data_IF_340301658929
#
_entry.id   IF_340301658929
#
_cell.length_a   1.000
_cell.length_b   1.000
_cell.length_c   1.000
_cell.angle_alpha   90.00
_cell.angle_beta   90.00
_cell.angle_gamma   90.00
#
_symmetry.space_group_name_H-M   'P 1'
#
loop_
_entity.id
_entity.type
_entity.pdbx_description
1 polymer ?
#
# COMPACT_ATOMS: atom_id res chain seq x y z
N UNK A 1 23.31 47.98 3.40
CA UNK A 1 25.07 47.74 2.88
C UNK A 1 24.93 46.21 3.77
N UNK A 2 23.82 44.99 3.00
CA UNK A 2 24.13 44.50 1.47
C UNK A 2 22.66 43.87 1.88
N UNK A 3 22.45 44.75 -0.35
CA UNK A 3 21.10 44.33 -0.34
C UNK A 3 21.16 42.65 -0.97
N UNK A 4 20.45 41.95 -1.66
CA UNK A 4 20.29 40.91 -2.06
C UNK A 4 21.50 40.28 -3.28
N UNK A 5 21.34 39.34 -3.43
CA UNK A 5 21.87 38.66 -4.40
C UNK A 5 21.51 37.26 -4.49
N UNK A 6 20.03 36.92 -5.00
CA UNK A 6 19.69 35.80 -5.91
C UNK A 6 20.69 36.02 -6.93
N UNK A 7 21.58 35.11 -7.20
CA UNK A 7 22.16 34.95 -8.56
C UNK A 7 21.29 33.94 -8.93
N UNK A 8 21.03 34.63 -10.38
CA UNK A 8 20.09 34.00 -11.35
C UNK A 8 21.36 33.31 -11.88
N UNK A 9 20.73 32.07 -12.75
CA UNK A 9 21.67 30.99 -13.71
C UNK A 9 22.12 31.62 -14.68
N UNK A 10 22.89 31.28 -15.40
CA UNK A 10 23.71 32.00 -16.60
C UNK A 10 22.23 31.81 -18.19
N UNK A 11 21.99 32.82 -18.99
CA UNK A 11 21.05 32.61 -19.92
C UNK A 11 21.46 31.65 -20.80
N UNK A 12 22.74 30.95 -21.34
CA UNK A 12 22.70 29.96 -21.85
C UNK A 12 23.09 28.59 -21.04
N UNK A 13 23.02 28.39 -19.64
CA UNK A 13 22.87 27.25 -18.50
C UNK A 13 21.22 27.23 -18.82
N UNK A 14 20.50 28.04 -18.28
CA UNK A 14 19.21 28.08 -18.36
C UNK A 14 18.38 27.49 -19.74
N UNK A 15 18.95 27.69 -20.87
CA UNK A 15 18.43 27.69 -22.29
C UNK A 15 18.66 26.10 -22.30
N UNK A 16 20.06 25.23 -22.23
CA UNK A 16 20.32 23.94 -21.92
C UNK A 16 19.61 23.27 -21.18
N UNK A 17 19.19 23.78 -19.35
CA UNK A 17 18.45 22.78 -18.96
C UNK A 17 17.36 22.66 -19.42
N UNK A 18 16.80 23.51 -20.17
CA UNK A 18 15.58 24.02 -20.69
C UNK A 18 15.09 22.81 -21.97
N UNK A 19 16.26 22.89 -22.50
CA UNK A 19 16.68 22.01 -24.31
C UNK A 19 16.66 20.05 -23.65
N UNK A 20 17.25 19.81 -22.42
CA UNK A 20 17.03 18.72 -21.77
C UNK A 20 15.92 18.29 -22.01
N UNK A 21 14.64 19.27 -21.79
CA UNK A 21 13.59 18.61 -21.00
C UNK A 21 12.56 19.02 -22.62
N UNK A 22 12.76 19.83 -23.89
CA UNK A 22 12.03 19.91 -24.70
C UNK A 22 11.70 19.08 -25.47
N UNK A 23 10.76 18.72 -26.61
CA UNK A 23 10.77 18.31 -27.35
C UNK A 23 11.78 17.63 -28.53
N UNK A 24 12.42 18.57 -28.77
CA UNK A 24 13.63 18.48 -29.56
C UNK A 24 14.84 17.74 -29.01
N UNK A 25 15.17 18.06 -27.58
CA UNK A 25 16.31 17.63 -26.80
C UNK A 25 15.93 15.57 -26.55
N UNK A 26 15.10 15.43 -26.30
CA UNK A 26 14.66 14.10 -26.04
C UNK A 26 14.68 13.68 -26.90
N UNK A 27 14.16 13.91 -28.17
CA UNK A 27 13.89 13.28 -29.40
C UNK A 27 15.56 13.14 -30.27
N UNK A 28 16.61 13.96 -29.93
CA UNK A 28 17.81 13.92 -30.92
C UNK A 28 18.83 13.16 -29.49
N UNK A 29 18.17 13.09 -28.19
CA UNK A 29 18.72 12.05 -27.39
C UNK A 29 18.51 10.49 -27.59
N UNK A 30 16.84 10.53 -27.90
CA UNK A 30 16.65 9.36 -28.67
C UNK A 30 17.53 9.15 -29.75
N UNK A 31 17.36 9.68 -31.07
CA UNK A 31 18.21 9.41 -32.08
C UNK A 31 19.82 9.35 -31.69
N UNK A 32 20.18 10.58 -30.75
CA UNK A 32 21.72 10.12 -31.18
C UNK A 32 22.16 8.64 -30.06
N UNK A 33 21.21 8.22 -29.16
CA UNK A 33 21.67 6.54 -28.54
C UNK A 33 21.20 5.47 -29.90
N UNK A 34 20.56 5.90 -30.38
CA UNK A 34 19.72 4.86 -31.90
C UNK A 34 21.33 4.75 -32.48
N UNK A 35 21.89 6.35 -32.98
CA UNK A 35 22.95 6.38 -33.60
C UNK A 35 24.22 5.81 -32.86
N UNK A 36 24.66 6.03 -31.66
CA UNK A 36 25.71 5.69 -30.85
C UNK A 36 25.94 4.13 -30.80
N UNK A 37 24.41 3.24 -29.74
CA UNK A 37 24.31 2.34 -30.01
C UNK A 37 25.13 1.31 -31.25
N UNK A 38 26.36 0.70 -30.65
CA UNK A 38 27.02 0.08 -31.36
C UNK A 38 27.21 -1.35 -31.24
N UNK A 39 27.04 -1.98 -32.48
CA UNK A 39 26.22 -3.73 -32.31
C UNK A 39 27.36 -4.71 -31.55
N UNK A 40 28.66 -4.08 -30.80
CA UNK A 40 29.79 -4.67 -29.97
C UNK A 40 29.39 -4.71 -28.73
N UNK A 41 28.35 -4.16 -28.13
CA UNK A 41 28.12 -3.76 -26.78
C UNK A 41 26.57 -3.78 -26.78
N UNK A 42 26.63 -4.77 -25.45
CA UNK A 42 25.08 -5.63 -25.52
C UNK A 42 23.77 -4.03 -25.26
N UNK A 43 23.15 -4.42 -25.77
CA UNK A 43 21.97 -3.55 -26.10
C UNK A 43 21.09 -3.41 -24.23
N UNK A 44 21.78 -4.28 -23.49
CA UNK A 44 21.45 -4.37 -21.59
C UNK A 44 22.25 -2.51 -21.38
N UNK A 45 23.57 -2.48 -21.86
CA UNK A 45 24.48 -1.55 -21.18
C UNK A 45 24.02 -0.08 -21.59
N UNK A 46 23.43 -0.04 -23.03
CA UNK A 46 22.73 1.23 -23.84
C UNK A 46 21.34 1.54 -23.00
N UNK A 47 20.79 0.60 -22.94
CA UNK A 47 19.30 0.73 -21.97
C UNK A 47 19.93 1.27 -20.50
N UNK A 48 20.88 0.72 -19.52
CA UNK A 48 21.32 1.37 -18.17
C UNK A 48 21.46 2.68 -18.43
N UNK A 49 22.41 2.92 -19.46
CA UNK A 49 22.75 4.32 -19.37
C UNK A 49 21.45 5.72 -19.74
N UNK A 50 20.73 5.25 -20.40
CA UNK A 50 19.42 5.52 -21.23
C UNK A 50 18.82 5.84 -20.05
N UNK A 51 18.66 4.73 -19.09
CA UNK A 51 17.71 4.49 -17.87
C UNK A 51 18.40 5.66 -16.87
N UNK A 52 19.30 5.49 -16.61
CA UNK A 52 20.53 6.33 -15.59
C UNK A 52 19.85 7.52 -16.07
N UNK A 53 20.59 8.21 -17.19
CA UNK A 53 20.15 9.77 -17.79
C UNK A 53 18.57 10.21 -17.22
N UNK A 54 17.46 9.31 -17.23
CA UNK A 54 16.33 9.60 -17.92
C UNK A 54 15.61 9.65 -16.08
N UNK A 55 16.29 8.96 -15.21
CA UNK A 55 16.14 8.77 -14.03
C UNK A 55 16.34 10.19 -13.39
N UNK A 56 17.95 10.72 -13.75
CA UNK A 56 18.26 11.86 -12.92
C UNK A 56 17.35 12.90 -13.45
N UNK A 57 17.03 12.96 -14.88
CA UNK A 57 16.41 13.72 -15.75
C UNK A 57 14.55 14.08 -14.86
N UNK A 58 13.82 12.94 -14.35
CA UNK A 58 12.78 13.37 -13.68
C UNK A 58 12.94 13.50 -12.28
N UNK A 59 14.06 13.17 -11.57
CA UNK A 59 14.35 13.47 -10.10
C UNK A 59 14.72 15.03 -10.55
N UNK A 60 15.52 15.38 -11.34
CA UNK A 60 15.89 16.96 -11.24
C UNK A 60 15.05 17.61 -11.64
N UNK A 61 13.65 17.56 -12.33
CA UNK A 61 12.62 18.63 -13.02
C UNK A 61 11.63 17.67 -12.75
N UNK A 62 11.21 17.50 -11.23
CA UNK A 62 9.78 16.82 -10.86
C UNK A 62 8.59 17.42 -11.39
N UNK A 63 8.54 19.07 -12.04
CA UNK A 63 7.59 19.21 -12.52
C UNK A 63 7.10 19.01 -14.08
N UNK A 64 8.62 18.78 -14.63
CA UNK A 64 8.19 18.08 -16.23
C UNK A 64 8.05 17.13 -16.18
N UNK A 65 7.89 15.65 -15.30
CA UNK A 65 7.82 14.53 -14.70
C UNK A 65 7.34 13.95 -16.31
N UNK A 66 5.89 14.25 -15.92
CA UNK A 66 4.64 13.45 -16.59
C UNK A 66 4.80 14.15 -18.59
N UNK A 67 5.46 15.00 -18.78
CA UNK A 67 6.15 15.74 -20.19
C UNK A 67 6.85 14.82 -21.00
N UNK A 68 8.25 14.84 -20.07
CA UNK A 68 8.90 13.85 -20.13
C UNK A 68 8.93 11.71 -20.78
N UNK A 69 7.66 12.01 -19.54
CA UNK A 69 7.30 10.14 -19.52
C UNK A 69 5.87 10.31 -21.17
N UNK A 70 5.82 11.54 -21.41
CA UNK A 70 4.69 11.63 -22.71
C UNK A 70 5.94 11.25 -23.84
N UNK A 71 6.25 12.19 -23.57
CA UNK A 71 7.44 11.91 -24.84
C UNK A 71 8.39 10.65 -25.51
N UNK A 72 8.90 9.92 -23.81
CA UNK A 72 9.40 8.83 -23.94
C UNK A 72 8.13 8.08 -24.29
N UNK A 73 7.13 7.91 -24.03
CA UNK A 73 6.05 7.16 -24.45
C UNK A 73 5.79 7.66 -26.11
N UNK A 74 6.23 8.16 -26.74
CA UNK A 74 6.03 8.55 -27.87
C UNK A 74 6.96 8.27 -28.96
N UNK A 75 8.61 8.31 -27.79
CA UNK A 75 9.62 7.66 -28.64
C UNK A 75 9.74 6.32 -29.20
N UNK A 76 10.30 6.11 -30.20
CA UNK A 76 10.63 4.36 -31.07
C UNK A 76 12.07 4.51 -30.40
N UNK A 77 12.65 2.94 -30.65
CA UNK A 77 13.76 3.12 -30.60
C UNK A 77 14.29 1.99 -31.33
N UNK A 78 15.30 1.86 -32.42
CA UNK A 78 15.42 1.62 -33.74
C UNK A 78 16.60 0.55 -33.18
N UNK A 79 16.40 -1.05 -33.25
CA UNK A 79 16.88 -1.86 -32.70
C UNK A 79 17.20 -2.83 -33.93
N UNK A 80 18.50 -3.75 -34.16
CA UNK A 80 19.16 -4.35 -35.08
C UNK A 80 19.57 -5.66 -34.21
N UNK A 81 17.79 -6.09 -34.12
CA UNK A 81 18.24 -7.75 -33.63
C UNK A 81 17.77 -8.50 -35.03
N UNK A 82 19.07 -9.56 -35.23
CA UNK A 82 19.11 -10.75 -36.18
C UNK A 82 19.11 -9.94 -37.85
N UNK A 83 19.34 -8.80 -38.11
CA UNK A 83 19.58 -8.26 -39.23
C UNK A 83 18.38 -7.53 -40.03
N UNK A 84 17.82 -7.63 -39.56
CA UNK A 84 16.30 -6.62 -39.94
C UNK A 84 15.69 -5.55 -38.72
N UNK A 85 16.44 -4.67 -39.24
CA UNK A 85 16.00 -2.63 -38.00
C UNK A 85 14.39 -2.67 -38.19
N UNK A 86 14.20 -3.59 -36.51
CA UNK A 86 13.09 -3.08 -36.39
C UNK A 86 13.02 -1.92 -35.28
N UNK A 87 11.79 -1.21 -35.54
CA UNK A 87 11.22 0.16 -34.62
C UNK A 87 10.73 -0.23 -33.68
N UNK A 88 10.96 -0.25 -32.09
CA UNK A 88 10.16 -0.93 -31.07
C UNK A 88 9.82 0.44 -30.12
N UNK A 89 8.84 -0.01 -29.62
CA UNK A 89 8.10 1.30 -28.50
C UNK A 89 9.36 1.49 -27.17
N UNK A 90 9.72 2.41 -26.60
CA UNK A 90 10.88 2.73 -25.86
C UNK A 90 10.25 2.14 -24.97
N UNK A 91 9.00 2.12 -24.51
CA UNK A 91 8.44 0.88 -23.54
C UNK A 91 8.63 -0.59 -23.57
N UNK A 92 8.32 -1.18 -24.38
CA UNK A 92 8.56 -2.52 -24.89
C UNK A 92 10.06 -2.57 -25.03
N UNK A 93 11.29 -2.11 -25.11
CA UNK A 93 12.54 -1.93 -25.54
C UNK A 93 12.72 -1.97 -23.80
N UNK A 94 12.60 -1.24 -23.10
CA UNK A 94 13.04 -0.85 -21.23
C UNK A 94 11.78 -2.74 -20.83
N UNK A 95 11.05 -2.81 -21.27
CA UNK A 95 10.84 -4.45 -20.86
C UNK A 95 11.67 -5.44 -21.04
N UNK A 96 11.76 -5.77 -22.75
CA UNK A 96 13.03 -6.33 -23.04
C UNK A 96 13.98 -6.52 -22.28
N UNK A 97 14.41 -5.27 -22.14
CA UNK A 97 16.01 -4.93 -21.27
C UNK A 97 15.70 -5.37 -19.68
N UNK A 98 14.57 -5.42 -19.09
CA UNK A 98 13.93 -5.74 -18.25
C UNK A 98 14.31 -7.54 -17.98
N UNK A 99 13.85 -7.60 -18.58
CA UNK A 99 13.75 -9.41 -19.10
C UNK A 99 15.32 -10.31 -18.39
N UNK A 100 15.83 -9.34 -19.43
CA UNK A 100 17.67 -9.82 -19.52
C UNK A 100 18.21 -9.98 -18.29
N UNK A 101 17.43 -8.77 -17.27
CA UNK A 101 18.59 -8.76 -16.18
C UNK A 101 18.39 -9.72 -14.84
N UNK A 102 19.76 -10.03 -14.43
CA UNK A 102 20.21 -10.95 -13.43
C UNK A 102 18.88 -10.97 -12.16
N UNK A 103 18.26 -9.66 -12.15
CA UNK A 103 17.41 -9.65 -10.68
C UNK A 103 16.42 -9.99 -11.10
N UNK A 104 15.43 -10.17 -12.84
CA UNK A 104 14.54 -10.66 -13.16
C UNK A 104 14.58 -12.03 -13.13
N UNK A 105 15.80 -12.40 -13.41
CA UNK A 105 15.70 -14.13 -13.26
C UNK A 105 15.41 -14.57 -12.25
N UNK A 106 16.77 -14.14 -10.93
CA UNK A 106 16.42 -14.62 -9.84
C UNK A 106 14.91 -14.35 -9.18
N UNK A 107 14.05 -13.32 -9.34
CA UNK A 107 12.88 -13.06 -9.17
C UNK A 107 11.86 -13.84 -9.10
N UNK A 108 12.29 -14.64 -10.67
CA UNK A 108 11.19 -15.76 -11.44
C UNK A 108 11.61 -16.86 -10.83
N UNK A 109 12.48 -17.16 -10.37
CA UNK A 109 12.73 -18.46 -9.29
C UNK A 109 11.38 -19.52 -8.58
N UNK A 110 11.33 -20.09 -8.52
CA UNK A 110 9.97 -20.33 -7.49
C UNK A 110 10.18 -20.66 -6.28
N UNK A 111 11.66 -20.83 -5.77
CA UNK A 111 11.86 -20.32 -4.22
C UNK A 111 13.28 -19.32 -4.73
N UNK A 112 13.09 -18.31 -3.77
CA UNK A 112 14.04 -16.91 -3.42
C UNK A 112 15.19 -18.19 -2.55
N UNK A 113 16.17 -18.62 -2.80
CA UNK A 113 16.95 -19.21 -1.65
C UNK A 113 18.07 -18.32 -0.63
N UNK A 114 17.93 -16.81 -1.42
CA UNK A 114 18.61 -16.06 -0.31
C UNK A 114 18.35 -14.42 -0.80
N UNK A 115 16.83 -13.99 -0.36
CA UNK A 115 16.37 -12.85 -0.51
C UNK A 115 17.59 -11.86 -0.10
N UNK A 116 18.72 -11.81 0.43
CA UNK A 116 19.21 -10.90 0.70
C UNK A 116 20.47 -11.10 -0.45
N UNK A 117 20.28 -11.47 -1.26
CA UNK A 117 21.49 -11.44 -2.90
C UNK A 117 20.61 -10.28 -3.59
N UNK A 118 19.49 -10.54 -3.68
CA UNK A 118 18.96 -9.33 -4.28
C UNK A 118 18.32 -8.15 -3.68
N UNK A 119 18.42 -7.80 -2.65
CA UNK A 119 17.84 -6.31 -1.79
C UNK A 119 19.21 -6.30 -0.97
N UNK A 120 20.15 -7.04 -0.47
CA UNK A 120 21.49 -6.67 -0.30
C UNK A 120 22.26 -5.48 -1.43
N UNK A 121 22.53 -5.75 -2.58
CA UNK A 121 22.74 -4.70 -3.63
C UNK A 121 22.22 -3.93 -3.60
N UNK A 122 20.77 -3.23 -3.29
CA UNK A 122 20.17 -2.04 -2.97
C UNK A 122 20.44 -1.28 -2.44
N UNK A 123 21.40 -1.85 -1.57
CA UNK A 123 21.82 -1.23 -0.25
C UNK A 123 23.24 -0.31 -0.39
N UNK A 124 23.60 -1.09 -1.45
CA UNK A 124 25.24 -1.29 -1.54
C UNK A 124 25.22 0.34 -2.86
N UNK A 125 26.19 1.50 -2.57
CA UNK A 125 26.09 2.37 -3.56
C UNK A 125 26.67 2.09 -5.36
N UNK A 126 27.42 0.94 -5.13
CA UNK A 126 28.83 0.77 -6.18
C UNK A 126 28.77 -0.79 -6.92
N UNK A 127 27.11 -1.56 -7.21
CA UNK A 127 27.15 -2.69 -8.08
C UNK A 127 26.62 -2.49 -8.99
N UNK A 128 26.96 -3.56 -10.27
CA UNK A 128 26.28 -4.07 -11.15
C UNK A 128 24.75 -3.94 -11.65
N UNK A 129 24.48 -4.47 -10.17
CA UNK A 129 23.46 -4.67 -9.93
C UNK A 129 22.53 -3.15 -10.07
N UNK A 130 22.80 -1.70 -9.41
CA UNK A 130 22.23 -0.52 -9.32
C UNK A 130 21.70 -0.34 -11.03
N UNK A 131 22.99 -1.02 -11.93
CA UNK A 131 22.61 -0.67 -13.43
C UNK A 131 21.33 -1.24 -14.00
N UNK A 132 21.30 -2.44 -13.29
CA UNK A 132 20.50 -3.64 -13.57
C UNK A 132 18.65 -2.84 -12.93
N UNK A 133 18.87 -2.60 -11.42
CA UNK A 133 17.37 -1.56 -10.72
C UNK A 133 17.32 -0.20 -11.38
N UNK A 134 18.05 0.26 -12.21
CA UNK A 134 17.51 1.91 -12.71
C UNK A 134 17.26 1.54 -13.97
N UNK A 135 16.96 0.66 -14.92
CA UNK A 135 16.33 -0.38 -16.17
C UNK A 135 14.93 -0.32 -15.62
N UNK A 136 15.02 -1.01 -14.48
CA UNK A 136 13.64 -2.17 -13.89
C UNK A 136 12.46 -0.53 -13.13
N UNK A 137 13.49 0.17 -12.81
CA UNK A 137 12.41 0.97 -11.78
C UNK A 137 11.98 1.82 -13.28
N UNK A 138 12.97 2.42 -14.06
CA UNK A 138 12.20 3.70 -15.29
C UNK A 138 11.04 2.88 -16.04
N UNK A 139 11.31 1.51 -16.24
CA UNK A 139 10.44 0.60 -17.18
C UNK A 139 9.00 0.38 -16.08
N UNK A 140 9.16 0.44 -14.95
CA UNK A 140 8.36 0.20 -13.88
C UNK A 140 7.28 2.08 -14.19
N UNK A 141 8.38 3.11 -14.14
CA UNK A 141 7.48 4.48 -14.05
C UNK A 141 7.19 4.71 -15.31
N UNK A 142 7.85 4.18 -16.07
CA UNK A 142 6.99 4.15 -17.62
C UNK A 142 5.48 3.17 -17.69
N UNK A 143 5.83 2.17 -17.66
CA UNK A 143 4.47 1.12 -17.26
C UNK A 143 3.60 1.35 -16.66
N UNK A 144 3.57 2.42 -15.33
CA UNK A 144 2.68 3.00 -14.53
C UNK A 144 2.01 4.36 -14.88
N UNK A 145 2.85 5.21 -15.77
CA UNK A 145 2.09 5.75 -16.43
C UNK A 145 1.34 5.75 -18.04
N UNK A 146 1.67 4.10 -18.42
CA UNK A 146 0.77 3.55 -19.51
C UNK A 146 -0.81 2.97 -18.86
N UNK A 147 -0.48 2.46 -17.94
CA UNK A 147 -1.70 2.10 -17.09
C UNK A 147 -2.44 3.18 -16.49
N UNK A 148 -2.10 4.77 -16.47
CA UNK A 148 -2.46 5.56 -16.12
C UNK A 148 -3.70 6.12 -17.48
N UNK A 149 -3.13 6.21 -18.42
CA UNK A 149 -3.49 6.78 -19.70
C UNK A 149 -4.49 6.03 -20.59
N UNK A 150 -4.30 4.14 -19.95
CA UNK A 150 -5.06 3.70 -20.47
C UNK A 150 -6.65 2.92 -20.09
N UNK A 151 -7.03 3.23 -20.88
CA UNK A 151 -8.82 2.96 -20.38
C UNK A 151 -9.26 1.21 -20.55
N UNK A 152 -9.82 0.72 -19.84
CA UNK A 152 -9.80 -0.48 -19.66
C UNK A 152 -10.19 -1.18 -20.94
N UNK A 153 -10.66 -0.71 -21.97
CA UNK A 153 -10.62 -1.11 -23.97
C UNK A 153 -9.66 -1.06 -24.57
N UNK A 154 -7.92 -0.27 -23.79
CA UNK A 154 -7.12 -0.21 -24.83
C UNK A 154 -5.83 -0.88 -24.33
N UNK A 155 -6.16 -1.98 -23.25
CA UNK A 155 -4.80 -2.32 -22.41
C UNK A 155 -4.42 -3.73 -22.71
N UNK A 156 -5.69 -4.73 -23.37
CA UNK A 156 -5.33 -5.99 -24.04
C UNK A 156 -4.93 -5.52 -25.43
N UNK A 157 -3.82 -6.53 -25.80
CA UNK A 157 -4.17 -6.68 -27.82
C UNK A 157 -5.42 -7.33 -27.74
N UNK A 158 -6.24 -6.41 -29.15
CA UNK A 158 -7.63 -6.98 -29.42
C UNK A 158 -7.19 -8.31 -29.79
N UNK A 159 -7.76 -9.58 -29.23
CA UNK A 159 -7.63 -11.22 -29.82
C UNK A 159 -9.27 -10.46 -30.93
N UNK A 160 -9.65 -9.55 -31.01
CA UNK A 160 -11.27 -9.25 -31.73
C UNK A 160 -11.09 -8.05 -32.35
N UNK A 161 -10.90 -7.90 -34.20
CA UNK A 161 -11.07 -7.56 -35.14
C UNK A 161 -10.21 -5.82 -34.68
N UNK A 162 -9.24 -5.80 -35.69
CA UNK A 162 -9.15 -4.08 -36.18
C UNK A 162 -10.05 -2.99 -36.08
N UNK A 163 -10.59 -2.69 -35.67
CA UNK A 163 -12.01 -1.75 -35.87
C UNK A 163 -11.19 -0.82 -36.71
N UNK A 164 -11.69 -0.34 -38.08
CA UNK A 164 -10.84 0.63 -39.17
C UNK A 164 -11.25 1.58 -38.70
N UNK A 165 -11.21 2.36 -37.75
CA UNK A 165 -11.26 3.96 -36.96
C UNK A 165 -10.91 3.59 -35.82
N UNK A 166 -9.33 3.76 -35.20
CA UNK A 166 -8.63 4.10 -34.06
C UNK A 166 -7.99 5.13 -33.99
N UNK A 167 -8.18 6.08 -33.08
CA UNK A 167 -7.35 7.11 -32.97
C UNK A 167 -5.61 7.25 -33.07
N UNK A 168 -5.02 7.41 -33.59
CA UNK A 168 -3.14 7.30 -33.45
C UNK A 168 -2.62 6.88 -32.36
N UNK A 169 -3.49 8.00 -31.05
CA UNK A 169 -2.94 7.52 -29.96
C UNK A 169 -3.64 5.82 -29.08
N UNK A 170 -4.45 5.70 -29.40
CA UNK A 170 -5.22 4.48 -29.27
C UNK A 170 -3.97 2.82 -29.54
N UNK A 171 -4.19 3.44 -30.94
CA UNK A 171 -2.89 2.68 -31.87
C UNK A 171 -1.28 2.40 -31.04
N UNK A 172 -1.22 3.46 -30.76
CA UNK A 172 0.15 3.68 -29.86
C UNK A 172 0.49 3.08 -28.65
N UNK A 173 -0.76 2.90 -27.65
CA UNK A 173 -0.96 2.71 -26.46
C UNK A 173 -0.95 1.26 -26.78
N UNK A 174 -1.69 1.04 -27.64
CA UNK A 174 -1.93 -0.68 -28.30
C UNK A 174 -0.39 -1.12 -28.17
N UNK A 175 -0.11 -0.56 -29.16
CA UNK A 175 1.49 -0.89 -29.76
C UNK A 175 2.83 -1.20 -28.54
N UNK A 176 2.24 0.16 -27.34
CA UNK A 176 3.08 -0.76 -26.11
C UNK A 176 2.81 -1.30 -25.36
N UNK A 177 1.32 -1.63 -25.33
CA UNK A 177 1.07 -2.84 -24.50
C UNK A 177 1.71 -3.86 -24.75
N UNK A 178 1.89 -4.75 -23.08
CA UNK A 178 2.17 -6.12 -23.46
C UNK A 178 1.74 -7.11 -23.40
N UNK A 179 2.25 -8.10 -24.31
CA UNK A 179 1.34 -9.02 -24.77
C UNK A 179 0.79 -10.24 -23.10
N UNK A 180 -0.41 -11.48 -23.79
CA UNK A 180 -0.36 -11.80 -22.02
C UNK A 180 0.29 -12.32 -21.28
N UNK A 181 1.16 -13.34 -21.99
CA UNK A 181 2.14 -14.10 -21.42
C UNK A 181 3.31 -12.86 -20.56
N UNK A 182 3.70 -11.78 -21.50
CA UNK A 182 4.54 -10.91 -20.95
C UNK A 182 3.76 -10.52 -19.83
N UNK A 183 2.59 -9.83 -19.60
CA UNK A 183 1.91 -9.30 -18.58
C UNK A 183 1.93 -10.64 -17.17
N UNK A 184 1.75 -12.21 -17.73
CA UNK A 184 1.54 -12.98 -16.88
C UNK A 184 3.22 -12.89 -16.08
N UNK A 185 4.14 -12.65 -17.13
CA UNK A 185 5.65 -13.20 -16.56
C UNK A 185 5.82 -11.46 -15.77
N UNK A 186 5.65 -10.55 -15.68
CA UNK A 186 5.40 -9.18 -15.50
C UNK A 186 4.65 -9.22 -13.84
N UNK A 187 3.11 -9.77 -13.66
CA UNK A 187 2.55 -9.76 -12.56
C UNK A 187 3.19 -11.13 -11.86
N UNK A 188 3.87 -12.18 -12.18
CA UNK A 188 4.74 -12.75 -11.38
C UNK A 188 6.03 -11.90 -10.63
N UNK A 189 6.72 -11.40 -11.35
CA UNK A 189 7.60 -10.47 -10.92
C UNK A 189 7.32 -9.56 -9.80
N UNK A 190 6.45 -8.78 -10.28
CA UNK A 190 5.43 -8.11 -9.18
C UNK A 190 5.53 -8.20 -7.97
N UNK A 191 4.55 -9.71 -8.28
CA UNK A 191 4.36 -10.01 -6.85
C UNK A 191 5.37 -10.72 -6.27
N UNK A 192 6.52 -11.44 -6.56
CA UNK A 192 7.67 -11.70 -5.68
C UNK A 192 8.75 -10.54 -5.21
N UNK A 193 8.28 -9.62 -6.23
CA UNK A 193 9.44 -8.30 -5.98
C UNK A 193 8.90 -7.46 -4.62
N UNK A 194 7.39 -7.05 -5.19
CA UNK A 194 6.65 -6.43 -3.63
C UNK A 194 6.54 -7.24 -2.36
N UNK A 195 6.15 -8.41 -2.58
CA UNK A 195 6.41 -9.18 -1.22
C UNK A 195 8.12 -9.14 -0.59
N UNK A 196 9.11 -8.88 -1.16
CA UNK A 196 10.08 -9.54 -0.64
C UNK A 196 10.46 -7.47 -0.26
N UNK A 197 9.80 -6.72 -0.60
CA UNK A 197 10.05 -5.29 -0.23
C UNK A 197 9.49 -5.06 0.80
N UNK A 198 8.12 -5.89 1.20
CA UNK A 198 7.41 -5.58 2.32
C UNK A 198 8.04 -6.19 3.78
N UNK A 199 7.97 -8.14 3.17
CA UNK A 199 8.82 -8.98 3.88
C UNK A 199 9.45 -9.32 5.01
N UNK A 200 10.93 -8.92 3.45
CA UNK A 200 12.47 -9.15 3.84
C UNK A 200 12.91 -8.03 4.12
N UNK A 201 13.03 -7.10 3.54
CA UNK A 201 13.41 -5.92 3.21
C UNK A 201 14.11 -5.35 4.90
N UNK A 202 12.84 -5.14 5.37
CA UNK A 202 12.80 -4.39 6.60
C UNK A 202 14.22 -5.15 7.95
N UNK A 203 14.14 -6.48 7.87
CA UNK A 203 14.76 -7.43 8.29
C UNK A 203 16.33 -7.41 7.90
N UNK A 204 16.40 -6.95 6.10
CA UNK A 204 17.43 -7.24 6.06
C UNK A 204 18.44 -5.80 6.47
N UNK A 205 17.49 -4.20 6.51
CA UNK A 205 17.89 -3.13 7.04
C UNK A 205 18.25 -3.27 8.20
N UNK A 206 17.59 -4.21 9.22
CA UNK A 206 17.85 -3.96 10.69
C UNK A 206 19.16 -4.63 10.56
N UNK A 207 19.38 -5.75 10.23
CA UNK A 207 20.77 -6.80 10.13
C UNK A 207 22.37 -5.67 9.65
N UNK A 208 21.76 -5.13 8.63
CA UNK A 208 22.69 -3.88 8.16
C UNK A 208 22.93 -2.72 9.15
N UNK A 209 21.65 -2.60 10.05
CA UNK A 209 22.30 -1.51 11.53
C UNK A 209 22.69 -2.26 12.31
N UNK A 210 23.06 -3.28 12.56
CA UNK A 210 23.62 -4.19 13.84
C UNK A 210 25.09 -3.25 14.00
N UNK A 211 25.46 -2.72 14.69
CA UNK A 211 26.90 -2.13 14.88
C UNK A 211 27.93 -3.47 15.51
N UNK A 212 29.00 -3.90 14.32
CA UNK A 212 29.97 -5.02 14.86
C UNK A 212 30.83 -4.30 15.85
N UNK A 213 30.05 -4.10 17.00
CA UNK A 213 30.65 -3.68 18.67
C UNK A 213 30.18 -4.41 19.39
N UNK A 214 30.94 -5.55 19.42
CA UNK A 214 30.40 -6.67 20.69
C UNK A 214 32.37 -6.43 21.63
N UNK A 215 31.82 -5.24 22.35
CA UNK A 215 32.69 -5.44 23.51
C UNK A 215 32.48 -5.83 24.66
N UNK A 216 33.12 -6.68 25.20
CA UNK A 216 32.84 -7.97 26.67
C UNK A 216 33.42 -6.74 28.05
N UNK A 217 32.29 -6.66 28.67
CA UNK A 217 31.99 -7.01 29.65
C UNK A 217 33.25 -5.42 30.99
N UNK A 218 32.10 -4.51 31.72
CA UNK A 218 32.42 -4.57 33.10
C UNK A 218 31.65 -3.18 33.47
N UNK A 219 30.81 -3.06 34.58
CA UNK A 219 30.61 -2.04 34.80
C UNK A 219 31.28 -0.71 35.10
N UNK A 220 30.98 0.39 35.30
CA UNK A 220 31.03 1.52 35.98
C UNK A 220 29.81 2.59 35.90
N UNK A 221 29.09 2.91 36.69
CA UNK A 221 28.31 4.50 36.43
C UNK A 221 29.05 5.43 35.88
N UNK A 222 28.23 6.20 34.57
CA UNK A 222 28.50 7.38 34.69
C UNK A 222 27.29 8.34 33.69
N UNK A 223 26.54 8.52 33.59
CA UNK A 223 25.40 9.47 32.97
C UNK A 223 25.48 9.82 31.79
N UNK A 224 24.76 9.93 31.26
CA UNK A 224 24.77 10.88 30.03
C UNK A 224 23.92 12.10 30.50
N UNK A 225 24.46 13.27 30.23
CA UNK A 225 23.93 14.15 30.30
C UNK A 225 22.82 14.92 28.56
N UNK A 226 22.05 15.00 28.86
CA UNK A 226 21.26 14.93 27.78
C UNK A 226 21.91 16.01 26.93
N UNK A 227 22.11 15.70 25.43
CA UNK A 227 22.24 16.67 24.06
C UNK A 227 21.03 16.37 23.12
N UNK A 228 20.28 17.26 23.01
CA UNK A 228 19.10 17.13 22.01
C UNK A 228 19.90 17.62 20.85
N UNK A 229 19.75 16.04 20.14
CA UNK A 229 20.55 16.97 18.56
C UNK A 229 19.88 15.80 17.44
N UNK A 230 18.87 16.35 17.15
CA UNK A 230 17.83 15.61 15.82
C UNK A 230 18.94 14.78 15.03
N UNK A 231 19.49 13.41 15.17
CA UNK A 231 20.35 12.99 14.11
C UNK A 231 19.56 12.32 13.31
N UNK A 232 19.24 13.22 12.33
CA UNK A 232 19.06 12.45 11.09
C UNK A 232 19.55 11.53 10.29
N UNK A 233 18.97 10.42 9.85
CA UNK A 233 18.83 9.45 8.92
C UNK A 233 20.06 9.67 8.08
N UNK A 234 21.03 9.13 8.58
CA UNK A 234 22.54 8.90 7.38
C UNK A 234 22.37 7.18 6.95
N UNK A 235 21.02 7.46 5.85
CA UNK A 235 21.42 6.66 4.90
C UNK A 235 21.25 7.70 3.53
N UNK A 236 22.57 7.43 2.38
CA UNK A 236 22.51 8.65 1.52
C UNK A 236 21.37 9.03 0.76
N UNK A 237 20.77 10.10 0.56
CA UNK A 237 19.89 10.74 0.17
C UNK A 237 19.71 10.30 -1.36
N UNK A 238 20.30 9.86 -1.94
CA UNK A 238 20.27 9.52 -3.46
C UNK A 238 20.02 8.28 -3.15
N UNK A 239 19.79 7.24 -2.36
CA UNK A 239 19.25 5.65 -2.68
C UNK A 239 18.03 5.25 -1.86
N UNK A 240 18.20 5.57 -0.66
CA UNK A 240 16.92 5.73 0.18
C UNK A 240 15.87 5.67 -0.46
N UNK A 241 15.61 6.92 -1.03
CA UNK A 241 14.42 7.15 -1.72
C UNK A 241 14.21 6.23 -2.49
N UNK A 242 15.51 5.50 -3.17
CA UNK A 242 15.17 4.90 -4.52
C UNK A 242 14.49 3.42 -3.93
N UNK A 243 14.78 2.75 -3.08
CA UNK A 243 14.04 1.41 -2.43
C UNK A 243 12.42 2.00 -1.96
N UNK A 244 12.07 3.08 -1.57
CA UNK A 244 10.80 3.36 -1.18
C UNK A 244 9.99 4.15 -2.40
N UNK A 245 10.86 4.69 -3.09
CA UNK A 245 10.05 4.68 -4.69
C UNK A 245 9.62 3.47 -5.79
N UNK A 246 11.35 2.28 -5.66
CA UNK A 246 10.63 1.07 -6.42
C UNK A 246 9.32 0.48 -5.75
N UNK A 247 9.28 0.52 -4.06
CA UNK A 247 8.50 -0.16 -3.90
C UNK A 247 6.77 0.47 -4.05
N UNK A 248 7.04 1.82 -4.07
CA UNK A 248 5.88 2.27 -4.36
C UNK A 248 5.46 1.89 -5.69
N UNK A 249 6.20 2.47 -6.65
CA UNK A 249 6.06 2.07 -7.93
C UNK A 249 5.38 0.38 -8.61
N UNK A 250 6.28 -0.33 -7.59
CA UNK A 250 5.65 -2.07 -8.10
C UNK A 250 4.65 -2.26 -7.17
N UNK A 251 4.31 -1.52 -6.04
CA UNK A 251 2.76 -1.81 -5.58
C UNK A 251 1.85 -1.04 -6.58
N UNK A 252 2.26 0.20 -6.60
CA UNK A 252 1.30 1.10 -7.91
C UNK A 252 0.86 0.21 -9.04
N UNK A 253 1.64 -0.47 -9.78
CA UNK A 253 1.73 -1.40 -10.69
C UNK A 253 0.93 -2.51 -10.32
N UNK A 254 0.88 -3.29 -9.45
CA UNK A 254 0.50 -4.51 -9.13
C UNK A 254 -1.09 -4.18 -8.33
N UNK A 255 -1.16 -3.10 -7.98
CA UNK A 255 -2.66 -2.59 -7.87
C UNK A 255 -3.73 -2.67 -9.51
N UNK A 256 -2.82 -1.05 -9.89
CA UNK A 256 -3.42 -0.97 -10.99
C UNK A 256 -3.61 -2.20 -12.34
N UNK A 257 -2.52 -3.24 -12.30
CA UNK A 257 -2.73 -4.54 -13.31
C UNK A 257 -3.99 -5.51 -12.00
N UNK A 258 -3.84 -5.87 -10.86
CA UNK A 258 -5.33 -6.19 -10.19
C UNK A 258 -6.67 -6.04 -11.05
N UNK A 259 -6.45 -4.48 -10.37
CA UNK A 259 -7.96 -3.67 -10.72
C UNK A 259 -8.72 -4.17 -11.95
N UNK A 260 -7.12 -3.90 -13.40
CA UNK A 260 -8.13 -4.20 -14.35
C UNK A 260 -8.33 -5.31 -13.99
N UNK A 261 -7.41 -6.87 -14.02
CA UNK A 261 -7.84 -8.52 -14.35
C UNK A 261 -9.31 -8.31 -12.99
N UNK A 262 -9.41 -7.88 -12.11
CA UNK A 262 -10.84 -7.67 -11.61
C UNK A 262 -12.32 -7.49 -12.57
N UNK A 263 -11.51 -6.26 -13.33
CA UNK A 263 -13.06 -6.07 -14.29
C UNK A 263 -13.17 -6.84 -15.43
N UNK A 264 -12.00 -7.79 -15.88
CA UNK A 264 -12.17 -8.25 -17.20
C UNK A 264 -11.31 -9.13 -16.67
N UNK A 265 -10.94 -10.52 -16.57
CA UNK A 265 -10.20 -11.27 -16.15
C UNK A 265 -9.04 -11.93 -17.61
N UNK A 266 -8.32 -12.18 -17.18
CA UNK A 266 -7.05 -11.99 -18.54
C UNK A 266 -6.12 -13.24 -17.84
N UNK A 267 -6.20 -12.96 -16.47
CA UNK A 267 -5.21 -14.02 -15.56
C UNK A 267 -5.95 -15.65 -15.35
N UNK A 268 -5.38 -16.68 -15.23
CA UNK A 268 -5.79 -17.92 -14.32
C UNK A 268 -6.51 -17.35 -13.22
N UNK A 269 -7.37 -18.12 -12.69
CA UNK A 269 -7.75 -18.37 -11.54
C UNK A 269 -6.86 -19.21 -10.58
N UNK A 270 -7.11 -18.17 -9.29
CA UNK A 270 -5.83 -17.87 -8.07
C UNK A 270 -4.41 -17.88 -8.42
N UNK A 271 -4.05 -16.90 -10.09
CA UNK A 271 -2.76 -16.77 -10.17
C UNK A 271 -1.82 -15.84 -9.34
N UNK A 272 -2.78 -14.78 -8.45
CA UNK A 272 -2.69 -13.93 -7.34
C UNK A 272 -2.42 -13.82 -6.19
N UNK A 273 -2.81 -14.87 -5.40
CA UNK A 273 -2.48 -15.79 -4.68
C UNK A 273 -1.31 -16.18 -4.01
N UNK A 274 -0.62 -16.01 -3.26
CA UNK A 274 0.33 -16.66 -2.26
C UNK A 274 0.54 -17.43 -1.62
N UNK A 275 -0.34 -19.12 -1.32
CA UNK A 275 -0.23 -19.51 -0.46
C UNK A 275 0.67 -20.60 0.29
N UNK A 276 1.90 -20.50 -0.23
CA UNK A 276 3.10 -20.66 0.12
C UNK A 276 4.10 -20.11 1.54
N UNK A 277 3.92 -18.55 1.44
CA UNK A 277 4.39 -17.80 2.17
C UNK A 277 3.96 -17.22 3.24
N UNK A 278 2.47 -17.83 3.38
CA UNK A 278 1.96 -17.17 4.62
C UNK A 278 1.64 -18.07 5.52
N UNK A 279 1.99 -17.70 7.18
CA UNK A 279 1.50 -18.50 8.40
C UNK A 279 0.12 -17.47 8.92
N UNK A 280 -1.31 -17.95 8.62
CA UNK A 280 -2.40 -17.54 8.86
C UNK A 280 -2.45 -16.68 10.75
N UNK A 281 -1.59 -17.91 11.36
CA UNK A 281 -1.84 -17.12 12.63
C UNK A 281 -0.80 -15.99 12.91
N UNK A 282 0.57 -15.88 12.35
CA UNK A 282 1.28 -14.36 12.45
C UNK A 282 0.41 -13.41 11.56
N UNK A 283 -0.19 -13.00 10.77
CA UNK A 283 -1.36 -12.64 10.08
C UNK A 283 -2.52 -12.09 10.74
N UNK A 284 -2.72 -12.71 11.44
CA UNK A 284 -4.26 -12.71 12.19
C UNK A 284 -3.89 -11.93 13.47
N UNK A 285 -2.54 -12.03 14.49
CA UNK A 285 -1.84 -12.04 15.61
C UNK A 285 -1.41 -10.45 15.12
N UNK A 286 -0.66 -10.03 14.10
CA UNK A 286 -0.10 -9.12 13.35
C UNK A 286 -1.25 -7.83 14.02
N UNK A 287 -2.14 -7.96 13.01
CA UNK A 287 -3.60 -7.50 12.80
C UNK A 287 -4.24 -6.81 14.60
N UNK A 288 -4.08 -8.11 15.14
CA UNK A 288 -4.64 -8.23 16.72
C UNK A 288 -4.33 -7.25 17.61
N UNK A 289 -2.76 -7.49 17.41
CA UNK A 289 -2.00 -6.67 18.13
C UNK A 289 -1.58 -5.39 17.78
N UNK A 290 -1.99 -4.78 16.51
CA UNK A 290 -2.02 -3.67 16.14
C UNK A 290 -3.14 -2.70 16.19
N UNK A 291 -4.42 -3.52 16.66
CA UNK A 291 -5.52 -3.19 17.04
C UNK A 291 -5.54 -2.73 18.02
N UNK A 292 -5.55 -3.44 18.94
CA UNK A 292 -4.71 -3.55 20.46
C UNK A 292 -4.27 -2.38 21.20
N UNK A 293 -3.04 -1.82 19.73
CA UNK A 293 -1.91 -0.96 20.46
C UNK A 293 -2.95 0.22 20.54
N UNK A 294 -3.15 0.54 19.06
CA UNK A 294 -3.76 1.91 19.06
C UNK A 294 -5.07 1.98 20.22
N UNK A 295 -6.01 0.99 20.68
CA UNK A 295 -6.63 0.44 22.12
C UNK A 295 -6.18 1.47 23.05
N UNK A 296 -5.06 1.12 23.51
CA UNK A 296 -4.20 1.20 24.53
C UNK A 296 -3.75 2.51 24.64
N UNK A 297 -3.49 3.10 23.25
CA UNK A 297 -2.91 5.02 23.26
C UNK A 297 -3.99 5.38 23.38
N UNK A 298 -4.78 5.03 22.80
CA UNK A 298 -6.13 6.31 23.45
C UNK A 298 -6.58 6.32 25.00
N UNK A 299 -6.52 4.93 25.42
CA UNK A 299 -6.49 5.20 26.47
C UNK A 299 -5.77 5.34 27.80
N UNK A 300 -4.28 5.64 27.18
CA UNK A 300 -3.16 6.20 27.67
C UNK A 300 -3.14 7.90 27.53
N UNK A 301 -3.74 8.66 26.65
CA UNK A 301 -3.41 9.55 26.44
C UNK A 301 -4.87 10.52 27.58
N UNK A 302 -6.23 9.34 27.34
CA UNK A 302 -7.45 10.27 28.43
C UNK A 302 -6.70 10.17 29.61
N UNK A 303 -6.00 9.42 30.49
CA UNK A 303 -5.26 8.90 31.55
C UNK A 303 -4.53 10.05 32.33
N UNK A 304 -3.65 10.43 30.97
CA UNK A 304 -2.41 11.78 31.42
C UNK A 304 -3.28 13.16 31.38
N UNK A 305 -4.60 13.35 31.21
CA UNK A 305 -5.08 14.52 31.51
C UNK A 305 -5.89 14.67 32.85
N UNK A 306 -6.11 13.09 33.61
CA UNK A 306 -6.99 13.18 34.86
C UNK A 306 -5.92 13.17 36.00
N UNK A 307 -4.41 12.86 35.42
CA UNK A 307 -3.78 12.89 36.56
C UNK A 307 -3.27 13.97 37.06
N UNK A 308 -3.24 15.45 36.40
CA UNK A 308 -3.39 16.88 37.12
C UNK A 308 -4.02 17.44 37.71
N UNK A 309 -4.99 16.75 38.30
CA UNK A 309 -5.98 17.56 39.32
C UNK A 309 -5.90 16.74 40.30
N UNK A 310 -5.39 16.28 41.12
CA UNK A 310 -4.71 15.41 42.83
C UNK A 310 -4.41 16.20 43.48
N UNK A 311 -4.46 17.28 44.26
CA UNK A 311 -3.46 17.73 45.07
C UNK A 311 -3.55 16.46 46.20
N UNK A 312 -2.15 15.89 46.12
CA UNK A 312 -2.14 14.99 47.59
C UNK A 312 -1.44 15.43 48.65
N UNK A 313 -2.14 15.85 49.71
CA UNK A 313 -1.94 16.01 50.98
C UNK A 313 -1.43 14.20 51.90
N UNK A 314 -0.47 13.90 52.35
CA UNK A 314 -0.38 13.18 52.83
C UNK A 314 -0.21 11.48 52.39
N UNK A 315 0.70 10.64 52.25
CA UNK A 315 1.82 8.90 52.47
C UNK A 315 2.44 8.70 51.77
N UNK A 316 3.61 9.55 51.46
CA UNK A 316 4.30 9.58 50.45
C UNK A 316 5.77 8.64 50.22
N UNK A 317 6.06 7.95 51.03
CA UNK A 317 7.16 7.09 51.18
C UNK A 317 7.26 5.70 50.92
N UNK A 318 6.33 4.85 51.29
CA UNK A 318 6.09 3.36 50.98
C UNK A 318 5.57 2.88 49.28
N UNK A 319 4.60 3.80 48.86
CA UNK A 319 4.05 4.04 47.59
C UNK A 319 4.55 4.17 46.65
N UNK A 320 5.89 4.90 46.75
CA UNK A 320 6.37 5.15 45.71
C UNK A 320 7.65 4.28 45.07
N UNK A 321 7.94 2.94 46.07
CA UNK A 321 8.54 2.08 45.81
C UNK A 321 7.67 0.98 44.48
N UNK A 322 6.32 0.74 45.41
CA UNK A 322 5.54 -0.01 44.17
C UNK A 322 4.72 0.31 43.39
N UNK A 323 4.72 1.55 43.12
CA UNK A 323 4.28 2.72 41.88
C UNK A 323 5.62 2.20 40.78
N UNK A 324 6.59 2.88 41.24
CA UNK A 324 7.83 2.82 40.41
C UNK A 324 8.03 1.15 40.16
N UNK A 325 7.74 0.03 40.60
CA UNK A 325 7.88 -1.77 40.43
C UNK A 325 7.11 -1.76 39.12
N UNK A 326 5.50 -1.39 39.42
CA UNK A 326 4.63 -1.57 38.97
C UNK A 326 4.26 -0.15 37.46
N UNK A 327 5.42 0.76 37.53
CA UNK A 327 5.71 1.23 36.11
C UNK A 327 6.76 0.51 35.51
N UNK A 328 8.12 -0.03 36.29
CA UNK A 328 8.74 -0.81 35.82
C UNK A 328 8.83 -2.13 34.93
N UNK A 329 7.70 -2.64 35.39
CA UNK A 329 6.61 -3.81 35.17
C UNK A 329 6.05 -3.52 33.75
N UNK A 330 5.37 -2.55 33.84
CA UNK A 330 4.88 -1.83 32.67
C UNK A 330 5.47 -1.68 31.63
N UNK A 331 6.22 -0.82 31.98
CA UNK A 331 7.50 -0.48 30.42
C UNK A 331 7.79 -1.73 29.75
N UNK A 332 8.37 -2.88 31.01
CA UNK A 332 8.97 -4.32 30.45
C UNK A 332 7.80 -5.03 29.71
N UNK A 333 6.85 -4.68 29.97
CA UNK A 333 5.74 -4.75 28.87
C UNK A 333 5.32 -4.57 27.47
N UNK A 334 5.43 -3.25 28.09
CA UNK A 334 5.44 -2.27 26.26
C UNK A 334 6.77 -2.64 25.54
N UNK A 335 7.93 -2.62 26.12
CA UNK A 335 8.74 -2.93 25.51
C UNK A 335 8.60 -4.40 24.64
N UNK A 336 8.36 -5.03 24.80
CA UNK A 336 8.38 -7.00 24.62
C UNK A 336 7.08 -6.80 23.47
N UNK A 337 5.79 -6.20 23.83
CA UNK A 337 4.76 -5.57 23.08
C UNK A 337 5.55 -5.15 21.43
N UNK A 338 5.89 -3.84 21.67
CA UNK A 338 6.48 -2.93 20.30
C UNK A 338 7.85 -4.17 19.98
N UNK A 339 8.85 -4.78 20.09
CA UNK A 339 8.97 -5.75 19.52
C UNK A 339 8.45 -6.65 18.80
N UNK A 340 7.29 -6.88 19.35
CA UNK A 340 6.76 -8.25 18.60
C UNK A 340 5.31 -7.39 17.36
N UNK A 341 5.61 -6.20 17.78
CA UNK A 341 4.68 -5.58 16.67
C UNK A 341 5.79 -5.29 15.52
N UNK A 342 7.34 -4.62 16.06
CA UNK A 342 8.19 -4.71 14.91
C UNK A 342 8.48 -6.08 13.96
N UNK A 343 8.67 -7.22 14.57
CA UNK A 343 8.52 -8.21 13.73
C UNK A 343 7.38 -8.54 13.22
N UNK A 344 6.46 -8.02 13.33
CA UNK A 344 4.78 -8.18 12.49
C UNK A 344 4.65 -6.89 11.94
N UNK A 345 5.29 -5.85 11.82
CA UNK A 345 5.45 -4.84 11.29
C UNK A 345 5.20 -4.97 9.06
N UNK A 346 5.93 -6.18 8.68
CA UNK A 346 6.11 -6.83 7.51
C UNK A 346 4.72 -7.26 7.24
N UNK A 347 4.29 -7.76 8.38
CA UNK A 347 2.77 -8.78 7.68
C UNK A 347 1.89 -7.75 7.65
N UNK A 348 1.53 -6.80 8.26
CA UNK A 348 0.52 -5.48 8.41
C UNK A 348 1.06 -4.80 7.32
N UNK A 349 2.04 -4.49 6.93
CA UNK A 349 2.19 -3.77 5.42
C UNK A 349 1.62 -4.43 3.96
N UNK A 350 2.15 -5.81 4.03
CA UNK A 350 1.41 -7.32 3.10
C UNK A 350 -0.44 -6.81 3.24
N UNK A 351 -1.06 -6.64 4.57
CA UNK A 351 -2.18 -6.48 4.60
C UNK A 351 -2.49 -5.34 4.23
N UNK A 352 -2.33 -3.96 4.15
CA UNK A 352 -2.21 -2.69 4.00
C UNK A 352 -2.34 -2.74 2.47
N UNK A 353 -1.18 -2.99 1.84
CA UNK A 353 -1.01 -2.92 0.52
C UNK A 353 -0.81 -3.62 -1.19
N UNK A 354 -0.71 -5.40 -0.15
CA UNK A 354 -1.30 -6.01 -0.94
C UNK A 354 -2.53 -7.00 -0.59
N UNK A 355 -3.81 -6.63 -0.25
CA UNK A 355 -4.58 -8.01 0.67
C UNK A 355 -5.11 -8.94 -0.77
N UNK A 356 -5.43 -8.62 -2.04
CA UNK A 356 -5.20 -9.68 -3.37
C UNK A 356 -4.18 -10.90 -3.32
N UNK A 357 -2.98 -10.63 -2.70
CA UNK A 357 -2.34 -12.19 -2.82
C UNK A 357 -2.40 -12.92 -1.23
N UNK A 358 -3.66 -12.50 -0.46
CA UNK A 358 -4.07 -13.33 0.52
C UNK A 358 -5.56 -14.49 0.19
N UNK A 359 -5.69 -15.26 0.17
CA UNK A 359 -6.59 -16.38 0.40
C UNK A 359 -8.02 -15.73 0.79
N UNK A 360 -9.23 -15.50 0.21
CA UNK A 360 -9.90 -15.62 0.77
C UNK A 360 -10.82 -15.53 2.20
N UNK A 361 -10.68 -16.60 2.63
CA UNK A 361 -10.69 -17.35 3.69
C UNK A 361 -9.92 -16.77 4.77
N UNK A 362 -8.99 -16.55 4.72
CA UNK A 362 -7.81 -15.68 5.45
C UNK A 362 -8.04 -14.37 6.05
N UNK A 363 -8.63 -13.51 4.68
CA UNK A 363 -9.43 -12.53 4.77
C UNK A 363 -10.59 -12.06 5.70
N UNK A 364 -11.37 -13.30 5.61
CA UNK A 364 -12.55 -13.43 5.95
C UNK A 364 -12.04 -13.43 7.58
N UNK A 365 -11.29 -14.60 7.75
CA UNK A 365 -10.71 -14.88 9.55
C UNK A 365 -10.21 -13.31 10.19
N UNK A 366 -9.62 -12.38 9.16
CA UNK A 366 -8.78 -11.35 10.05
C UNK A 366 -9.89 -10.27 9.78
N UNK A 367 -10.93 -10.08 9.25
CA UNK A 367 -11.81 -9.53 9.62
C UNK A 367 -12.81 -9.86 10.64
N UNK A 368 -13.82 -11.14 10.59
CA UNK A 368 -14.07 -11.40 11.92
C UNK A 368 -13.54 -11.28 13.43
N UNK A 369 -11.71 -11.49 13.29
CA UNK A 369 -11.23 -11.15 14.48
C UNK A 369 -11.28 -9.67 14.58
N UNK A 370 -11.32 -9.13 13.78
CA UNK A 370 -11.55 -7.91 13.95
C UNK A 370 -12.86 -7.06 14.65
N UNK A 371 -14.32 -7.50 14.30
CA UNK A 371 -15.60 -7.67 14.33
C UNK A 371 -15.38 -8.30 16.01
N UNK A 372 -14.66 -8.85 16.54
CA UNK A 372 -14.69 -9.63 17.56
C UNK A 372 -14.20 -8.75 18.49
N UNK A 373 -13.13 -8.57 18.40
CA UNK A 373 -12.13 -7.26 18.99
C UNK A 373 -13.00 -6.12 19.59
N UNK A 374 -13.63 -5.34 17.96
CA UNK A 374 -14.26 -4.61 18.40
C UNK A 374 -15.70 -4.72 19.44
N UNK A 375 -16.28 -5.92 19.06
CA UNK A 375 -17.25 -6.22 19.93
C UNK A 375 -16.73 -6.09 21.63
N UNK A 376 -15.91 -6.88 21.12
CA UNK A 376 -15.15 -7.16 23.14
C UNK A 376 -14.73 -5.81 23.84
N UNK A 377 -14.71 -4.48 22.93
CA UNK A 377 -13.98 -3.23 23.45
C UNK A 377 -15.43 -2.65 23.53
N UNK A 378 -16.64 -2.59 22.81
CA UNK A 378 -18.14 -2.21 23.19
C UNK A 378 -18.34 -2.40 24.81
N UNK A 379 -18.09 -4.05 25.00
CA UNK A 379 -18.84 -4.51 26.10
C UNK A 379 -17.77 -4.46 27.11
N UNK A 380 -16.56 -3.87 26.94
CA UNK A 380 -15.94 -3.37 28.19
C UNK A 380 -15.72 -1.59 28.21
N UNK A 381 -16.21 -1.39 27.16
CA UNK A 381 -15.65 0.34 27.12
C UNK A 381 -17.22 1.67 27.25
N UNK A 382 -18.26 0.64 27.32
CA UNK A 382 -19.55 1.79 27.71
C UNK A 382 -20.35 1.41 28.50
N UNK A 383 -19.52 1.35 29.88
CA UNK A 383 -20.83 1.99 30.82
C UNK A 383 -20.57 3.15 31.61
N UNK A 384 -21.32 4.25 30.85
CA UNK A 384 -21.95 5.55 31.46
C UNK A 384 -22.26 4.89 32.92
N UNK A 385 -21.42 5.90 33.98
CA UNK A 385 -21.79 5.75 35.44
C UNK A 385 -22.86 5.86 35.81
N UNK A 386 -24.00 4.88 36.13
CA UNK A 386 -24.96 5.15 36.51
C UNK A 386 -26.07 4.22 35.49
N UNK A 387 -25.20 3.23 34.73
CA UNK A 387 -26.32 2.14 33.82
C UNK A 387 -25.65 0.65 34.53
N UNK A 388 -26.64 0.14 35.71
CA UNK A 388 -26.57 -0.99 36.21
C UNK A 388 -26.19 -2.36 34.97
N UNK A 389 -25.56 -3.49 35.46
CA UNK A 389 -24.72 -4.51 34.61
C UNK A 389 -25.80 -5.05 33.67
N UNK A 390 -25.33 -5.14 32.31
CA UNK A 390 -26.15 -6.58 31.37
C UNK A 390 -26.90 -5.54 30.51
N UNK A 391 -27.56 -4.68 30.08
CA UNK A 391 -28.52 -4.23 29.00
C UNK A 391 -27.47 -3.37 28.43
N UNK A 392 -27.49 -3.15 26.82
CA UNK A 392 -27.66 -2.64 25.83
C UNK A 392 -29.35 -2.79 25.28
N UNK A 393 -29.87 -2.14 26.04
CA UNK A 393 -31.48 -2.54 25.40
C UNK A 393 -31.88 -1.60 24.17
N UNK A 394 -30.89 -2.10 23.33
CA UNK A 394 -31.50 -0.74 22.00
C UNK A 394 -32.51 -1.67 20.95
N UNK A 395 -33.49 -1.42 21.52
CA UNK A 395 -35.35 -2.78 21.17
C UNK A 395 -35.44 -1.44 20.28
N UNK A 396 -36.35 -2.19 19.10
CA UNK A 396 -37.10 -1.07 18.18
C UNK A 396 -38.07 -2.27 17.90
N UNK A 397 -39.46 -1.08 18.01
CA UNK A 397 -40.82 -1.59 17.52
C UNK A 397 -40.79 -0.95 16.21
N UNK A 398 -41.34 -2.39 15.48
CA UNK A 398 -40.88 -2.24 13.72
C UNK A 398 -42.66 -2.24 13.39
N UNK A 399 -43.60 -1.58 12.52
CA UNK A 399 -44.62 -1.82 12.08
C UNK A 399 -44.08 -3.18 10.40
N UNK A 400 -44.84 -3.75 9.79
CA UNK A 400 -45.01 -4.44 8.69
C UNK A 400 -46.00 -3.42 7.79
N UNK A 401 -44.87 -2.99 6.84
CA UNK A 401 -45.40 -1.69 5.87
C UNK A 401 -44.66 -0.40 6.00
N UNK A 402 -44.06 -0.20 7.12
CA UNK A 402 -43.19 0.76 7.60
C UNK A 402 -41.59 0.74 7.98
N UNK A 403 -41.17 -0.58 7.51
CA UNK A 403 -40.18 -1.12 8.62
C UNK A 403 -38.92 0.05 8.74
N UNK A 404 -38.68 0.41 7.39
CA UNK A 404 -37.25 1.10 6.93
C UNK A 404 -37.98 2.92 7.46
N UNK A 405 -38.92 3.16 8.04
CA UNK A 405 -39.31 4.79 8.62
C UNK A 405 -39.02 4.55 10.09
N UNK A 406 -39.74 3.02 10.29
CA UNK A 406 -39.66 3.24 12.12
C UNK A 406 -38.00 2.63 12.40
N UNK A 407 -37.55 1.95 11.17
CA UNK A 407 -35.68 1.99 11.48
C UNK A 407 -35.36 3.22 11.54
N UNK A 408 -35.10 3.61 11.10
CA UNK A 408 -34.88 5.42 10.94
C UNK A 408 -35.02 6.21 12.13
N UNK A 409 -36.13 6.09 12.44
CA UNK A 409 -36.73 7.01 13.95
C UNK A 409 -35.93 6.41 14.84
N UNK A 410 -35.62 5.04 15.45
CA UNK A 410 -35.47 4.17 16.52
C UNK A 410 -33.83 4.52 16.21
N UNK A 411 -33.00 3.49 15.20
CA UNK A 411 -31.60 4.00 15.49
C UNK A 411 -30.81 4.73 14.88
N UNK A 412 -31.11 5.69 13.90
CA UNK A 412 -30.21 6.75 13.40
C UNK A 412 -29.87 8.16 14.66
N UNK A 413 -30.54 8.02 15.64
CA UNK A 413 -29.86 8.89 16.49
C UNK A 413 -29.00 7.69 17.64
N UNK A 414 -28.77 6.35 17.32
CA UNK A 414 -27.40 5.48 18.30
C UNK A 414 -26.56 5.77 17.52
N UNK A 415 -25.94 6.52 16.53
CA UNK A 415 -24.66 6.56 15.75
C UNK A 415 -23.82 5.75 16.03
N UNK A 416 -23.09 5.06 16.91
CA UNK A 416 -21.79 4.32 17.19
C UNK A 416 -22.79 2.81 18.30
N UNK A 417 -23.73 3.60 18.38
CA UNK A 417 -24.25 2.52 19.31
C UNK A 417 -25.29 1.05 18.34
N UNK A 418 -25.03 1.80 16.92
CA UNK A 418 -25.71 0.64 16.09
C UNK A 418 -24.91 -1.06 16.15
N UNK A 419 -23.46 -0.59 16.55
CA UNK A 419 -22.70 -1.90 16.68
C UNK A 419 -22.80 -2.45 18.01
N UNK A 420 -23.58 -2.70 18.98
CA UNK A 420 -24.25 -3.21 20.15
C UNK A 420 -25.59 -4.29 19.27
N UNK A 421 -25.95 -5.25 20.39
CA UNK A 421 -26.92 -5.89 20.06
C UNK A 421 -28.05 -5.63 20.24
N UNK A 422 -28.81 -5.26 19.11
CA UNK A 422 -30.06 -4.59 18.72
C UNK A 422 -30.83 -5.67 19.51
N UNK A 423 -32.24 -5.31 19.23
CA UNK A 423 -33.50 -6.24 19.74
C UNK A 423 -34.50 -5.77 18.79
N UNK A 424 -35.46 -6.20 18.15
CA UNK A 424 -36.59 -6.05 17.16
C UNK A 424 -37.75 -7.03 17.66
N UNK A 425 -38.81 -5.97 17.69
CA UNK A 425 -40.07 -6.78 17.52
C UNK A 425 -41.06 -6.11 16.37
N UNK A 426 -41.55 -7.17 15.80
CA UNK A 426 -42.68 -6.48 14.80
C UNK A 426 -43.74 -6.49 15.68
N UNK A 427 -44.37 -5.49 15.44
CA UNK A 427 -46.17 -5.02 15.87
C UNK A 427 -46.75 -5.32 14.39
N UNK A 428 -47.83 -5.70 14.94
CA UNK A 428 -49.18 -6.13 14.32
C UNK A 428 -50.10 -4.57 14.33
N UNK A 429 -51.03 -4.48 13.13
CA UNK A 429 -51.84 -2.80 13.10
C UNK A 429 -52.86 -2.54 14.57
N UNK A 430 -52.87 -3.53 15.40
CA UNK A 430 -53.58 -3.63 16.50
C UNK A 430 -52.43 -2.83 17.96
N UNK A 431 -50.88 -2.53 17.54
CA UNK A 431 -49.92 -2.19 18.42
C UNK A 431 -49.58 -3.51 19.34
N UNK A 432 -50.00 -5.02 18.91
CA UNK A 432 -49.72 -5.90 19.53
C UNK A 432 -48.47 -6.38 18.65
N UNK A 433 -47.14 -7.00 19.97
CA UNK A 433 -45.80 -8.06 19.73
C UNK A 433 -46.69 -9.00 19.10
N UNK A 434 -45.92 -9.23 17.54
CA UNK A 434 -46.09 -9.94 16.96
C UNK A 434 -45.23 -11.19 17.77
N UNK A 435 -46.19 -12.84 18.01
CA UNK A 435 -45.38 -13.70 19.05
C UNK A 435 -43.89 -14.09 18.16
N UNK A 436 -42.62 -13.86 18.29
CA UNK A 436 -41.38 -14.18 18.03
C UNK A 436 -41.07 -15.52 18.47
N UNK A 437 -40.62 -16.55 17.63
CA UNK A 437 -39.91 -17.91 18.21
C UNK A 437 -38.86 -18.02 18.47
N UNK A 438 -37.99 -16.90 17.80
CA UNK A 438 -36.70 -16.75 17.46
C UNK A 438 -35.88 -15.25 17.25
N UNK A 439 -35.33 -14.69 18.21
CA UNK A 439 -34.71 -13.23 18.19
C UNK A 439 -33.53 -13.50 17.50
N UNK A 440 -33.02 -14.35 16.52
CA UNK A 440 -32.03 -14.27 15.35
C UNK A 440 -32.96 -14.75 14.72
N UNK A 441 -33.86 -15.39 14.09
CA UNK A 441 -34.55 -15.08 12.89
C UNK A 441 -35.51 -13.73 12.48
N UNK A 442 -35.88 -13.03 13.55
CA UNK A 442 -36.53 -11.52 13.71
C UNK A 442 -35.32 -10.50 12.96
N UNK A 443 -34.26 -10.16 13.68
CA UNK A 443 -33.29 -9.45 13.24
C UNK A 443 -32.62 -9.18 11.61
N UNK A 444 -32.75 -10.98 11.31
CA UNK A 444 -32.62 -11.40 9.80
C UNK A 444 -33.58 -10.69 8.82
N UNK A 445 -34.95 -11.32 9.92
CA UNK A 445 -36.11 -10.64 8.58
C UNK A 445 -36.19 -9.06 8.71
N UNK A 446 -36.12 -8.36 9.61
CA UNK A 446 -35.73 -7.31 10.01
C UNK A 446 -34.86 -6.40 8.72
N UNK A 447 -33.69 -6.57 8.45
CA UNK A 447 -32.53 -6.54 7.73
C UNK A 447 -33.16 -6.55 6.47
N UNK A 448 -33.55 -7.65 5.88
CA UNK A 448 -34.28 -7.83 4.68
C UNK A 448 -34.87 -7.15 4.57
N UNK A 449 -36.41 -6.74 5.49
CA UNK A 449 -37.19 -6.09 5.24
C UNK A 449 -36.98 -4.59 4.52
N UNK A 450 -36.23 -4.28 5.75
CA UNK A 450 -35.64 -2.59 5.98
C UNK A 450 -34.69 -2.39 4.45
N UNK A 451 -34.02 -3.51 4.07
CA UNK A 451 -33.17 -3.40 2.57
C UNK A 451 -33.82 -3.47 1.40
N UNK A 452 -35.17 -4.10 1.45
CA UNK A 452 -35.94 -4.10 0.38
C UNK A 452 -36.72 -2.76 -0.05
N UNK A 453 -37.66 -2.10 0.84
CA UNK A 453 -37.70 -1.37 1.11
C UNK A 453 -37.17 0.02 0.77
N UNK A 454 -35.78 -0.10 1.52
CA UNK A 454 -34.43 1.11 1.39
C UNK A 454 -34.51 1.45 -0.12
N UNK A 455 -34.61 0.06 -0.83
CA UNK A 455 -33.92 -0.08 -2.33
C UNK A 455 -35.13 -0.22 -3.14
N UNK A 456 -35.98 -0.22 -3.06
CA UNK A 456 -37.35 -0.17 -3.67
C UNK A 456 -37.36 0.99 -4.98
N UNK A 457 -37.45 0.73 -6.54
CA UNK A 457 -37.35 1.68 -7.32
C UNK A 457 -38.60 1.98 -7.39
N UNK A 458 -39.43 2.03 -7.17
CA UNK A 458 -41.01 2.09 -7.23
C UNK A 458 -41.19 3.55 -6.91
N UNK A 459 -42.11 4.01 -7.70
CA UNK A 459 -42.07 5.68 -7.20
C UNK A 459 -42.84 5.95 -5.55
N UNK A 460 -43.34 4.86 -5.02
CA UNK A 460 -43.89 4.89 -3.67
C UNK A 460 -42.89 5.39 -2.75
N UNK A 461 -41.34 4.09 -3.43
CA UNK A 461 -40.66 3.66 -2.57
C UNK A 461 -39.89 4.88 -2.11
N UNK A 462 -38.88 4.47 -1.30
CA UNK A 462 -37.92 5.85 -0.84
C UNK A 462 -37.01 6.20 -1.38
N UNK A 463 -36.54 7.31 -2.39
CA UNK A 463 -35.27 7.60 -3.43
C UNK A 463 -34.21 7.77 -2.85
N UNK A 464 -33.92 7.16 -2.07
CA UNK A 464 -32.46 7.66 -1.44
C UNK A 464 -31.39 6.84 -2.17
N UNK A 465 -32.02 5.58 -3.67
CA UNK A 465 -30.41 5.08 -4.13
C UNK A 465 -31.47 5.36 -5.45
N UNK A 466 -30.75 6.38 -6.28
CA UNK A 466 -30.67 6.14 -7.79
C UNK A 466 -29.79 5.31 -8.47
N UNK A 467 -30.18 4.28 -9.30
CA UNK A 467 -29.88 3.85 -10.15
C UNK A 467 -29.21 4.33 -11.69
N UNK A 468 -27.57 4.53 -11.46
CA UNK A 468 -26.69 5.20 -12.51
C UNK A 468 -26.61 4.31 -13.58
#
# INVERSE_FOLDING_TARGET
MLDTTSSTLPDFVAEQLKFLVNSDGISELLRRFTTTSSPSVGPSEDANLLAGYTLVLLKCFPNYGDDIKIRLFHGDIKTSSSGKQQTIPTVKYFWHAALRTEIFRKLMQSKITHPASVVGPLLQPESKHDEEWRTILLFLELYNFLLRVTDGEGFLPSTFQAMPQQSPATSRIRSSGLDLEELKALTSFLKNLTFLLYHDLPSIIASAKEPTQRDPFMGIQSKPLAQSGSSQESLSPTFGNGVTSLRQNATTTMRLLHERDSRRKFLPQDFWLMTSKFDINGLTSAVVLEEQKNDTTEEDNEDEDEIDRIPSHTASVSRISRAAQIEGHQQTRRMKRERLLAQLTPQLEIIRNMPFIIPFEIRVKIFRQLIDLDKNRRRRGYNPPGREEGRSDHTAYVKRGSVFQDAYDHFYNLSEGIKESIQIFFIDQFDQPEAGIDNGGLTTEFLISAAQEAFDPSEEGFRYFVAN
#
